data_IF_635642572825
#
_entry.id   IF_635642572825
#
_cell.length_a   1.000
_cell.length_b   1.000
_cell.length_c   1.000
_cell.angle_alpha   90.00
_cell.angle_beta   90.00
_cell.angle_gamma   90.00
#
_symmetry.space_group_name_H-M   'P 1'
#
loop_
_entity.id
_entity.type
_entity.pdbx_description
1 polymer ?
#
# COMPACT_ATOMS: atom_id res chain seq x y z
N UNK A 1 -12.72 -17.91 -17.76
CA UNK A 1 -12.97 -17.01 -16.47
C UNK A 1 -12.00 -17.51 -15.81
N UNK A 2 -11.00 -18.27 -15.55
CA UNK A 2 -9.94 -18.61 -14.94
C UNK A 2 -8.77 -17.51 -15.25
N UNK A 3 -8.20 -17.13 -16.73
CA UNK A 3 -7.63 -16.78 -16.75
C UNK A 3 -7.50 -15.17 -16.50
N UNK A 4 -8.81 -15.26 -16.79
CA UNK A 4 -9.22 -13.54 -15.95
C UNK A 4 -8.88 -12.80 -14.87
N UNK A 5 -9.22 -13.66 -13.80
CA UNK A 5 -8.61 -13.78 -12.55
C UNK A 5 -7.47 -13.38 -12.37
N UNK A 6 -6.92 -14.58 -12.95
CA UNK A 6 -5.02 -14.48 -13.39
C UNK A 6 -4.34 -12.97 -13.68
N UNK A 7 -5.01 -12.82 -14.90
CA UNK A 7 -5.00 -11.70 -15.25
C UNK A 7 -4.90 -10.32 -14.02
N UNK A 8 -6.11 -10.17 -13.97
CA UNK A 8 -6.54 -9.42 -12.88
C UNK A 8 -5.76 -9.17 -11.60
N UNK A 9 -5.42 -10.12 -11.03
CA UNK A 9 -4.53 -10.64 -10.32
C UNK A 9 -3.01 -10.11 -10.27
N UNK A 10 -2.41 -10.61 -11.61
CA UNK A 10 -0.71 -9.83 -12.10
C UNK A 10 -0.47 -8.59 -12.41
N UNK A 11 -1.71 -7.85 -12.95
CA UNK A 11 -1.64 -6.83 -13.06
C UNK A 11 -1.89 -5.67 -12.42
N UNK A 12 -2.84 -6.32 -10.89
CA UNK A 12 -2.63 -5.56 -9.44
C UNK A 12 -1.39 -5.51 -8.65
N UNK A 13 -0.84 -6.83 -8.67
CA UNK A 13 0.49 -6.91 -8.41
C UNK A 13 1.67 -5.59 -9.01
N UNK A 14 1.29 -5.98 -10.37
CA UNK A 14 2.65 -4.59 -11.26
C UNK A 14 2.25 -3.71 -11.02
N UNK A 15 1.34 -3.27 -11.17
CA UNK A 15 0.51 -2.01 -10.32
C UNK A 15 0.98 -1.24 -8.80
N UNK A 16 1.30 -2.54 -8.72
CA UNK A 16 1.53 -2.01 -6.62
C UNK A 16 0.30 -2.04 -6.17
N UNK A 17 -1.29 -2.40 -6.49
CA UNK A 17 -2.38 -2.57 -5.80
C UNK A 17 -2.54 -3.04 -4.63
N UNK A 18 -2.94 -2.63 -3.92
CA UNK A 18 -3.58 -4.03 -2.90
C UNK A 18 -4.57 -4.92 -3.20
N UNK A 19 -4.87 -6.12 -2.83
CA UNK A 19 -5.51 -6.70 -3.76
C UNK A 19 -5.56 -7.77 -3.37
N UNK A 20 -7.03 -9.15 -3.15
CA UNK A 20 -7.14 -10.21 -2.80
C UNK A 20 -7.86 -11.04 -3.95
N UNK A 21 -7.18 -12.49 -3.71
CA UNK A 21 -7.33 -13.73 -4.79
C UNK A 21 -8.27 -14.14 -3.57
N UNK A 22 -9.78 -14.26 -4.29
CA UNK A 22 -10.81 -15.15 -3.17
C UNK A 22 -10.80 -16.46 -3.87
N UNK A 23 -10.69 -17.84 -2.90
CA UNK A 23 -10.99 -19.24 -3.86
C UNK A 23 -11.67 -19.60 -2.64
N UNK A 24 -12.79 -20.46 -3.33
CA UNK A 24 -13.85 -21.64 -2.34
C UNK A 24 -13.16 -22.28 -2.23
N UNK A 25 -12.94 -22.83 -0.56
CA UNK A 25 -11.95 -24.01 -0.71
C UNK A 25 -12.79 -25.30 -0.16
N UNK A 26 -14.08 -25.00 0.30
CA UNK A 26 -15.00 -26.17 0.70
C UNK A 26 -16.30 -25.36 0.45
N UNK A 27 -17.22 -26.27 0.59
CA UNK A 27 -18.64 -26.05 -0.19
C UNK A 27 -19.66 -27.74 0.42
N UNK A 28 -20.93 -27.23 1.04
CA UNK A 28 -21.79 -28.37 0.72
C UNK A 28 -22.94 -27.54 0.50
N UNK A 29 -23.96 -28.72 0.28
CA UNK A 29 -25.55 -27.94 0.28
C UNK A 29 -25.51 -27.43 -0.98
N UNK A 30 -26.12 -26.51 -1.56
CA UNK A 30 -26.28 -25.24 -2.27
C UNK A 30 -24.94 -24.84 -2.98
N UNK A 31 -23.81 -24.92 -1.72
CA UNK A 31 -22.31 -24.54 -2.35
C UNK A 31 -21.44 -25.49 -2.54
N UNK A 32 -22.11 -26.87 -3.01
CA UNK A 32 -20.61 -28.39 -3.15
C UNK A 32 -19.82 -28.09 -4.54
N UNK A 33 -21.10 -27.45 -5.35
CA UNK A 33 -20.49 -26.88 -6.97
C UNK A 33 -19.39 -25.70 -7.31
N UNK A 34 -19.26 -25.27 -5.92
CA UNK A 34 -18.83 -24.04 -5.85
C UNK A 34 -17.28 -23.78 -5.65
N UNK A 35 -16.39 -25.24 -5.26
CA UNK A 35 -15.43 -24.74 -5.11
C UNK A 35 -14.44 -25.63 -6.19
N UNK A 36 -13.63 -24.45 -5.63
CA UNK A 36 -12.79 -24.29 -6.58
C UNK A 36 -13.10 -22.85 -7.72
N UNK A 37 -14.24 -22.46 -7.65
CA UNK A 37 -14.01 -20.67 -7.60
C UNK A 37 -14.08 -20.00 -6.97
N UNK A 38 -13.25 -18.67 -7.78
CA UNK A 38 -12.03 -17.73 -7.74
C UNK A 38 -12.72 -16.11 -8.09
N UNK A 39 -12.33 -15.47 -7.17
CA UNK A 39 -12.96 -14.15 -7.75
C UNK A 39 -11.58 -13.34 -7.08
N UNK A 40 -11.17 -12.26 -7.78
CA UNK A 40 -10.67 -10.93 -7.58
C UNK A 40 -10.95 -9.90 -6.86
N UNK A 41 -10.40 -9.32 -5.93
CA UNK A 41 -11.74 -8.55 -5.18
C UNK A 41 -10.36 -7.47 -4.65
N UNK A 42 -10.53 -6.06 -4.84
CA UNK A 42 -9.72 -4.93 -4.12
C UNK A 42 -10.58 -3.74 -2.97
N UNK A 43 -9.58 -3.02 -2.76
CA UNK A 43 -10.58 -2.33 -1.39
C UNK A 43 -11.60 -1.98 -1.56
N UNK A 44 -11.16 -1.13 -2.85
CA UNK A 44 -12.47 -0.23 -3.50
C UNK A 44 -13.61 -0.68 -3.55
N UNK A 45 -14.42 -0.54 -2.91
CA UNK A 45 -16.02 -0.63 -2.97
C UNK A 45 -16.94 -0.32 -3.97
N UNK A 46 -16.88 -0.03 -5.21
CA UNK A 46 -17.07 0.51 -6.23
C UNK A 46 -16.57 -0.41 -7.25
N UNK A 47 -15.72 -1.15 -7.24
CA UNK A 47 -15.09 -2.02 -8.50
C UNK A 47 -15.51 -3.50 -8.28
N UNK A 48 -16.02 -3.24 -9.57
CA UNK A 48 -16.14 -4.86 -9.03
C UNK A 48 -15.52 -5.55 -9.16
N UNK A 49 -15.40 -6.79 -8.65
CA UNK A 49 -14.96 -8.38 -8.44
C UNK A 49 -14.91 -8.85 -10.22
N UNK A 50 -13.36 -9.61 -10.77
CA UNK A 50 -13.32 -10.05 -11.52
C UNK A 50 -13.69 -11.94 -11.33
N UNK A 51 -14.01 -12.32 -12.18
CA UNK A 51 -14.25 -14.14 -11.60
C UNK A 51 -15.68 -13.75 -10.63
N UNK A 52 -16.41 -14.99 -10.08
CA UNK A 52 -17.26 -15.07 -9.37
C UNK A 52 -17.32 -16.48 -8.26
N UNK A 53 -17.60 -15.83 -6.68
CA UNK A 53 -17.97 -16.72 -5.97
C UNK A 53 -18.94 -17.73 -6.21
N UNK A 54 -20.34 -17.32 -6.54
CA UNK A 54 -21.33 -17.30 -6.52
C UNK A 54 -22.13 -17.42 -5.77
N UNK A 55 -22.11 -16.92 -4.61
CA UNK A 55 -22.07 -17.31 -3.16
C UNK A 55 -23.66 -16.94 -2.66
N UNK A 56 -24.77 -16.08 -3.62
CA UNK A 56 -25.94 -15.75 -3.61
C UNK A 56 -26.34 -14.73 -2.83
N UNK A 57 -26.85 -15.02 -1.73
CA UNK A 57 -27.79 -13.88 -0.68
C UNK A 57 -25.90 -14.05 0.48
N UNK A 58 -25.17 -14.39 0.25
CA UNK A 58 -23.66 -14.53 1.27
C UNK A 58 -22.78 -13.48 0.04
N UNK A 59 -22.86 -13.26 -0.60
CA UNK A 59 -21.64 -12.29 -1.65
C UNK A 59 -21.52 -11.61 -1.19
N UNK A 60 -22.61 -10.51 -1.01
CA UNK A 60 -22.51 -9.17 -0.35
C UNK A 60 -21.31 -9.11 0.90
N UNK A 61 -21.75 -9.67 2.05
CA UNK A 61 -20.99 -10.54 3.34
C UNK A 61 -19.61 -10.62 2.95
N UNK A 62 -19.43 -11.68 2.07
CA UNK A 62 -18.03 -12.27 1.71
C UNK A 62 -17.38 -11.55 1.35
N UNK A 63 -17.80 -10.35 0.34
CA UNK A 63 -16.83 -9.15 0.25
C UNK A 63 -16.57 -8.34 1.14
N UNK A 64 -17.24 -7.73 1.86
CA UNK A 64 -17.03 -7.31 3.01
C UNK A 64 -16.28 -8.02 3.64
N UNK A 65 -16.08 -8.87 3.75
CA UNK A 65 -15.11 -9.87 5.27
C UNK A 65 -13.37 -9.44 4.37
N UNK A 66 -13.73 -10.21 2.93
CA UNK A 66 -12.75 -9.67 1.93
C UNK A 66 -11.99 -8.60 1.90
N UNK A 67 -13.00 -7.38 1.89
CA UNK A 67 -12.33 -6.37 1.84
C UNK A 67 -11.39 -6.04 3.22
N UNK A 68 -11.87 -6.06 4.16
CA UNK A 68 -11.53 -5.81 5.80
C UNK A 68 -10.07 -6.75 6.03
N UNK A 69 -10.83 -7.77 5.16
CA UNK A 69 -8.87 -8.74 5.32
C UNK A 69 -7.30 -8.00 4.46
N UNK A 70 -8.08 -7.35 3.45
CA UNK A 70 -7.09 -6.12 2.98
C UNK A 70 -6.67 -5.31 3.73
N UNK A 71 -7.70 -4.72 4.09
CA UNK A 71 -7.43 -3.35 4.99
C UNK A 71 -6.50 -3.73 6.07
N UNK A 72 -7.06 -5.13 6.72
CA UNK A 72 -6.42 -5.89 8.18
C UNK A 72 -4.41 -6.20 7.48
N UNK A 73 -4.56 -6.14 5.68
CA UNK A 73 -3.25 -7.10 5.32
C UNK A 73 -3.19 -8.14 5.86
N UNK A 74 -3.96 -8.61 5.67
CA UNK A 74 -4.08 -10.67 6.58
C UNK A 74 -4.70 -11.50 5.74
N UNK A 75 -4.14 -12.36 5.21
CA UNK A 75 -4.87 -13.64 4.86
C UNK A 75 -5.63 -13.83 5.56
N UNK A 76 -6.89 -14.91 5.31
CA UNK A 76 -7.56 -15.14 5.96
C UNK A 76 -8.67 -16.38 5.54
N UNK A 77 -9.45 -17.01 6.35
CA UNK A 77 -10.20 -18.08 6.10
C UNK A 77 -11.20 -17.75 6.69
N UNK A 78 -12.22 -17.73 5.86
CA UNK A 78 -13.61 -16.99 6.13
C UNK A 78 -14.94 -18.36 6.10
N UNK A 79 -15.64 -18.61 7.05
CA UNK A 79 -16.69 -19.50 7.21
C UNK A 79 -18.24 -19.24 7.01
N UNK A 80 -19.03 -19.52 6.47
CA UNK A 80 -20.22 -19.48 6.67
C UNK A 80 -21.22 -20.78 6.83
N UNK A 81 -22.34 -20.61 7.55
CA UNK A 81 -22.96 -21.78 7.72
C UNK A 81 -24.58 -20.52 7.53
N UNK A 82 -25.52 -21.27 6.32
CA UNK A 82 -26.80 -21.30 6.08
C UNK A 82 -27.43 -22.14 6.09
N UNK A 83 -28.88 -21.85 5.92
CA UNK A 83 -30.15 -22.75 5.76
C UNK A 83 -29.67 -23.53 4.03
N UNK A 84 -29.21 -23.27 3.52
CA UNK A 84 -29.05 -23.72 2.17
C UNK A 84 -27.65 -24.71 2.65
N UNK A 85 -26.63 -24.57 3.09
CA UNK A 85 -25.51 -25.03 3.01
C UNK A 85 -24.42 -24.35 3.60
N UNK A 86 -23.42 -25.16 3.91
CA UNK A 86 -22.04 -24.35 4.44
C UNK A 86 -20.79 -23.86 3.29
N UNK A 87 -19.78 -22.69 3.55
CA UNK A 87 -19.02 -22.76 2.22
C UNK A 87 -17.69 -22.19 3.29
N UNK A 88 -16.57 -22.68 2.89
CA UNK A 88 -15.30 -21.85 3.33
C UNK A 88 -14.63 -21.10 1.95
N UNK A 89 -14.07 -19.90 2.05
CA UNK A 89 -13.30 -19.42 1.51
C UNK A 89 -11.79 -19.26 1.99
N UNK A 90 -10.49 -19.12 1.10
CA UNK A 90 -9.97 -18.99 1.37
C UNK A 90 -9.07 -17.10 0.88
N UNK A 91 -8.64 -16.49 1.68
CA UNK A 91 -8.43 -14.82 1.27
C UNK A 91 -7.05 -14.79 0.79
N UNK A 92 -6.25 -14.64 0.33
CA UNK A 92 -4.96 -14.43 -0.33
C UNK A 92 -4.64 -12.47 -0.23
N UNK A 93 -4.58 -12.21 0.54
CA UNK A 93 -4.20 -11.05 -0.03
C UNK A 93 -3.00 -10.66 -0.37
N UNK A 94 -2.84 -9.59 -1.20
CA UNK A 94 -1.68 -8.68 -2.03
C UNK A 94 -1.35 -7.78 -1.35
N UNK A 95 -0.43 -7.62 -0.37
CA UNK A 95 -0.05 -6.15 -0.36
C UNK A 95 0.41 -5.23 -1.11
N UNK A 96 0.14 -4.00 -1.20
CA UNK A 96 1.15 -2.92 -1.85
C UNK A 96 1.97 -2.80 -1.23
N UNK A 97 3.23 -2.46 -1.83
CA UNK A 97 4.28 -2.46 -1.07
C UNK A 97 4.39 -0.77 -0.44
N UNK A 98 4.96 -0.91 1.07
CA UNK A 98 5.02 0.29 1.78
C UNK A 98 6.25 1.11 0.77
N UNK A 99 4.82 2.57 1.19
CA UNK A 99 6.02 3.83 0.25
C UNK A 99 6.76 4.55 1.36
N UNK A 100 8.12 5.09 1.02
CA UNK A 100 9.29 5.70 2.22
C UNK A 100 9.10 6.92 1.14
N UNK A 101 8.95 7.98 1.28
CA UNK A 101 9.18 9.45 1.37
C UNK A 101 10.30 9.99 1.82
N UNK A 102 11.51 10.09 1.25
CA UNK A 102 12.85 11.50 2.39
C UNK A 102 12.67 12.23 1.55
N UNK A 103 12.21 13.06 2.71
CA UNK A 103 12.45 14.28 2.50
C UNK A 103 13.97 14.62 3.12
N UNK A 104 14.90 15.60 1.72
CA UNK A 104 16.04 15.64 2.20
C UNK A 104 16.73 14.69 1.27
N UNK A 105 17.53 15.58 -0.27
CA UNK A 105 18.20 14.58 -1.23
C UNK A 105 19.73 14.59 -0.38
N UNK A 106 20.14 14.67 0.49
CA UNK A 106 21.42 14.73 1.14
C UNK A 106 21.95 13.65 1.10
N UNK A 107 23.63 13.63 1.27
CA UNK A 107 24.45 12.42 1.42
C UNK A 107 23.81 11.00 1.93
N UNK A 108 23.08 11.03 3.02
CA UNK A 108 22.59 10.08 3.89
C UNK A 108 21.11 9.52 2.84
N UNK A 109 20.71 10.21 2.15
CA UNK A 109 19.50 9.71 1.45
C UNK A 109 19.93 9.02 0.21
N UNK A 110 20.87 9.00 -0.09
CA UNK A 110 21.47 8.28 -1.40
C UNK A 110 21.05 6.25 -0.70
N UNK A 111 22.24 6.26 -0.33
CA UNK A 111 22.81 4.87 0.45
C UNK A 111 20.59 4.58 1.69
N UNK A 112 20.53 5.50 1.63
CA UNK A 112 18.66 5.16 2.65
C UNK A 112 17.91 4.35 1.75
N UNK A 113 17.83 5.53 0.20
CA UNK A 113 17.01 5.12 -0.63
C UNK A 113 17.05 3.52 -1.23
N UNK A 114 18.31 3.20 -1.25
CA UNK A 114 18.84 1.38 -1.91
C UNK A 114 18.61 0.82 -0.81
N UNK A 115 19.06 0.97 0.44
CA UNK A 115 18.48 0.12 1.82
C UNK A 115 16.98 -0.38 1.54
N UNK A 116 16.17 1.16 1.16
CA UNK A 116 14.82 0.91 1.72
C UNK A 116 13.74 0.28 -0.09
N UNK A 117 14.49 0.26 -1.30
CA UNK A 117 14.27 -0.67 -2.06
C UNK A 117 15.14 -2.15 -2.02
N UNK A 118 15.77 -2.18 -1.26
CA UNK A 118 16.33 -4.20 -1.19
C UNK A 118 15.23 -4.12 0.17
N UNK A 119 14.49 -3.43 0.54
CA UNK A 119 13.64 -3.97 1.29
C UNK A 119 12.12 -3.59 1.01
N UNK A 120 12.02 -3.53 -0.62
CA UNK A 120 10.84 -3.60 -0.76
C UNK A 120 9.87 -2.25 -0.87
N UNK A 121 10.66 -1.22 -0.34
CA UNK A 121 10.03 -0.37 -0.33
C UNK A 121 9.54 0.70 -2.02
N UNK A 122 8.54 1.59 -2.31
CA UNK A 122 8.28 2.61 -2.77
C UNK A 122 9.09 3.31 -2.38
N UNK A 123 9.84 4.25 -2.94
CA UNK A 123 10.44 5.02 -2.96
C UNK A 123 10.42 6.52 -3.27
N UNK A 124 9.99 7.37 -2.70
CA UNK A 124 10.35 8.60 -3.36
C UNK A 124 11.05 9.69 -2.51
N UNK A 125 12.00 10.19 -3.14
CA UNK A 125 13.06 11.08 -2.94
C UNK A 125 12.68 13.17 -3.31
N UNK A 126 12.73 13.58 -2.33
CA UNK A 126 12.04 14.98 -2.79
C UNK A 126 13.28 15.64 -1.89
N UNK A 127 13.67 17.17 -2.67
CA UNK A 127 14.39 18.22 -2.24
C UNK A 127 14.32 19.44 -3.07
N UNK A 128 14.19 20.51 -2.37
CA UNK A 128 13.80 21.92 -2.93
C UNK A 128 15.30 22.07 -4.05
N UNK A 129 16.32 21.52 -4.10
CA UNK A 129 17.47 21.82 -4.56
C UNK A 129 17.68 20.94 -6.13
N UNK A 130 17.10 21.17 -7.38
CA UNK A 130 17.09 20.35 -8.25
C UNK A 130 18.23 19.83 -8.57
N UNK A 131 19.79 20.30 -8.10
CA UNK A 131 21.10 19.80 -8.18
C UNK A 131 21.73 18.70 -7.09
N UNK A 132 20.75 18.18 -6.39
CA UNK A 132 20.90 17.22 -5.08
C UNK A 132 19.52 16.20 -5.75
N UNK A 133 18.25 16.41 -6.41
CA UNK A 133 17.19 15.63 -6.81
C UNK A 133 17.10 15.32 -8.00
N UNK A 134 18.26 14.63 -8.58
CA UNK A 134 17.60 14.22 -10.04
C UNK A 134 18.22 12.14 -9.91
N UNK A 135 17.12 11.70 -11.11
CA UNK A 135 17.38 10.52 -11.10
C UNK A 135 18.64 10.19 -11.37
N UNK A 136 19.81 10.35 -12.06
CA UNK A 136 21.49 9.88 -11.77
C UNK A 136 21.86 10.05 -10.81
N UNK A 137 21.05 10.57 -9.59
CA UNK A 137 21.66 10.58 -7.95
C UNK A 137 20.87 9.39 -7.34
N UNK A 138 19.65 9.13 -7.57
CA UNK A 138 19.16 7.86 -6.77
C UNK A 138 18.77 6.98 -8.13
N UNK A 139 19.18 6.29 -8.72
CA UNK A 139 19.24 5.19 -9.67
C UNK A 139 18.00 4.03 -9.46
N UNK A 140 17.88 3.90 -7.82
CA UNK A 140 17.09 2.66 -7.10
C UNK A 140 15.60 3.46 -6.84
N UNK A 141 15.68 4.92 -6.75
CA UNK A 141 14.15 5.70 -6.69
C UNK A 141 12.97 5.39 -7.61
N UNK A 142 12.13 5.23 -7.30
CA UNK A 142 10.77 5.29 -8.07
C UNK A 142 10.24 6.55 -8.44
N UNK A 143 10.76 7.25 -7.71
CA UNK A 143 10.61 9.02 -8.42
C UNK A 143 11.18 9.80 -7.09
N UNK A 144 11.85 10.73 -8.00
CA UNK A 144 12.46 11.69 -7.73
C UNK A 144 12.20 12.85 -8.37
N UNK A 145 11.82 13.85 -7.27
CA UNK A 145 11.02 15.24 -7.06
C UNK A 145 11.89 16.18 -6.49
N UNK A 146 12.17 17.27 -7.62
CA UNK A 146 13.02 18.82 -7.06
C UNK A 146 11.73 19.63 -7.05
N UNK A 147 11.55 20.26 -5.84
CA UNK A 147 10.45 21.14 -5.59
C UNK A 147 10.44 21.75 -4.24
N UNK A 148 9.81 22.78 -3.39
CA UNK A 148 9.21 23.42 -2.38
C UNK A 148 8.31 21.99 -1.48
N UNK A 149 9.43 21.72 -0.36
CA UNK A 149 8.82 20.27 0.57
C UNK A 149 7.38 20.26 0.85
N UNK A 150 6.93 21.36 1.01
CA UNK A 150 5.17 21.51 1.85
C UNK A 150 4.77 21.70 0.45
N UNK A 151 4.72 22.21 -0.46
CA UNK A 151 3.91 22.00 -1.65
C UNK A 151 4.12 20.98 -2.46
N UNK A 152 5.07 20.19 -2.43
CA UNK A 152 5.47 18.57 -3.18
C UNK A 152 4.48 17.32 -1.94
N UNK A 153 4.51 17.69 -0.06
CA UNK A 153 4.09 17.08 0.74
C UNK A 153 3.00 16.97 0.14
N UNK A 154 1.70 17.93 0.35
CA UNK A 154 0.12 18.33 -0.31
C UNK A 154 0.53 17.59 -1.52
N UNK A 155 0.83 17.77 -2.39
CA UNK A 155 0.78 17.11 -3.74
C UNK A 155 0.84 15.67 -3.84
N UNK A 156 1.80 15.19 -2.63
CA UNK A 156 1.98 13.67 -2.77
C UNK A 156 0.88 12.89 -1.63
N UNK A 157 0.33 13.67 -0.76
CA UNK A 157 -0.77 13.58 0.14
C UNK A 157 -2.14 13.51 -0.69
N UNK A 158 -2.16 14.14 -1.66
CA UNK A 158 -3.44 13.96 -2.78
C UNK A 158 -3.44 13.25 -3.86
N UNK A 159 -2.22 12.31 -4.22
CA UNK A 159 -1.74 11.51 -5.05
C UNK A 159 -2.08 10.21 -4.73
N UNK A 160 -1.47 9.22 -5.49
CA UNK A 160 -1.58 7.96 -5.62
C UNK A 160 -0.28 7.35 -5.36
N UNK A 161 -0.27 6.39 -4.65
CA UNK A 161 -0.81 6.26 -3.29
C UNK A 161 -1.07 7.19 -2.45
N UNK A 162 -2.25 7.92 -1.93
CA UNK A 162 -2.45 8.49 -0.76
C UNK A 162 -1.60 8.52 0.42
N UNK A 163 -1.33 9.04 1.26
CA UNK A 163 -0.90 9.07 2.52
C UNK A 163 -1.91 8.30 3.38
N UNK A 164 -1.34 7.04 3.70
CA UNK A 164 -2.23 6.05 4.72
C UNK A 164 -0.87 4.87 5.60
N UNK A 165 -1.76 3.58 6.30
CA UNK A 165 -0.88 3.48 7.31
C UNK A 165 -0.02 2.26 6.47
N UNK A 166 0.81 2.78 5.62
CA UNK A 166 1.57 2.15 4.78
C UNK A 166 2.39 3.06 4.25
N UNK A 167 2.67 4.76 4.71
CA UNK A 167 3.44 5.45 3.87
C UNK A 167 4.37 5.73 5.39
N UNK A 168 5.40 5.78 4.89
CA UNK A 168 6.49 6.54 5.82
C UNK A 168 7.16 7.20 5.42
N UNK A 169 8.17 8.56 6.15
CA UNK A 169 8.15 9.77 6.09
C UNK A 169 9.69 9.53 6.55
N UNK A 170 10.93 9.79 6.00
CA UNK A 170 11.89 10.39 6.59
C UNK A 170 12.47 11.97 6.51
N UNK A 171 12.46 12.76 7.29
CA UNK A 171 13.11 14.47 7.09
C UNK A 171 14.83 14.28 7.69
N UNK A 172 15.41 14.49 6.27
CA UNK A 172 17.04 14.00 6.41
C UNK A 172 17.56 15.69 5.79
N UNK A 173 16.74 16.68 5.58
CA UNK A 173 16.87 17.89 4.70
C UNK A 173 18.06 18.63 5.41
N UNK A 174 18.92 19.24 4.69
CA UNK A 174 19.91 20.20 4.85
C UNK A 174 19.73 20.86 5.95
N UNK A 175 18.58 21.43 6.34
CA UNK A 175 19.24 22.22 7.82
C UNK A 175 17.36 22.09 8.95
N UNK A 176 18.20 22.12 10.01
CA UNK A 176 16.78 22.02 11.24
C UNK A 176 15.97 22.34 10.89
N UNK A 177 15.43 23.70 10.27
CA UNK A 177 14.15 24.42 10.31
C UNK A 177 13.59 23.79 8.96
N UNK A 178 13.80 23.24 8.00
CA UNK A 178 12.94 22.14 7.27
C UNK A 178 12.60 21.10 7.38
N UNK A 179 13.65 20.36 8.57
CA UNK A 179 12.87 19.33 9.11
C UNK A 179 11.79 19.84 9.57
N UNK A 180 11.64 20.94 10.56
CA UNK A 180 10.41 20.98 11.24
C UNK A 180 9.83 21.13 10.67
N UNK A 181 9.85 22.27 9.72
CA UNK A 181 8.58 23.24 8.59
C UNK A 181 7.77 21.81 8.39
N UNK A 182 8.60 20.60 7.57
CA UNK A 182 8.36 19.37 6.81
C UNK A 182 7.44 18.59 7.77
N UNK A 183 7.91 18.26 9.15
CA UNK A 183 7.77 17.74 10.06
C UNK A 183 5.68 18.30 10.32
N UNK A 184 5.47 19.38 10.78
CA UNK A 184 4.71 20.00 11.17
C UNK A 184 3.43 20.24 9.70
N UNK A 185 4.01 20.04 8.73
CA UNK A 185 2.95 19.55 7.26
C UNK A 185 2.51 18.15 7.97
N UNK A 186 3.05 17.57 8.14
CA UNK A 186 2.48 16.25 8.26
C UNK A 186 2.55 14.99 9.58
N UNK A 187 2.59 15.88 10.42
CA UNK A 187 2.26 15.58 12.12
C UNK A 187 1.05 14.69 11.91
N UNK A 188 -0.06 15.39 11.32
CA UNK A 188 -1.70 14.94 11.64
C UNK A 188 -2.01 13.99 10.80
N UNK A 189 -1.08 13.72 9.76
CA UNK A 189 -0.98 12.94 8.06
C UNK A 189 -1.16 11.41 8.89
N UNK A 190 -2.19 10.40 8.65
CA UNK A 190 -2.20 8.94 8.66
C UNK A 190 -0.90 8.35 8.14
N UNK A 191 -0.01 8.55 8.63
CA UNK A 191 1.30 7.67 8.38
C UNK A 191 1.89 6.23 9.50
N UNK A 192 2.46 5.51 9.08
CA UNK A 192 3.16 4.37 9.41
C UNK A 192 4.07 4.52 10.10
N UNK A 193 4.91 5.87 10.11
CA UNK A 193 6.07 6.24 10.40
C UNK A 193 6.62 8.09 9.73
N UNK A 194 7.37 8.62 11.14
CA UNK A 194 7.96 10.12 10.86
C UNK A 194 8.97 9.70 11.60
N UNK A 195 10.18 9.81 11.02
CA UNK A 195 11.51 10.11 11.35
C UNK A 195 12.52 11.25 11.10
N UNK A 196 12.41 11.93 12.24
CA UNK A 196 13.34 13.15 11.65
C UNK A 196 15.03 12.69 11.95
N UNK A 197 15.52 12.53 11.46
CA UNK A 197 17.20 13.05 11.48
C UNK A 197 17.55 14.01 12.79
N UNK A 198 18.74 13.48 13.71
CA UNK A 198 19.24 14.49 14.38
C UNK A 198 19.61 13.89 15.84
N UNK A 199 21.13 14.74 16.21
CA UNK A 199 21.72 14.66 16.88
C UNK A 199 20.87 15.08 18.74
N UNK A 200 21.25 14.13 19.71
CA UNK A 200 20.83 14.26 21.28
C UNK A 200 20.83 15.31 21.41
N UNK A 201 21.98 17.02 21.16
CA UNK A 201 22.32 18.12 21.47
C UNK A 201 21.03 18.75 20.36
N UNK A 202 20.81 18.06 19.17
CA UNK A 202 20.15 19.18 17.85
C UNK A 202 18.28 18.79 18.45
N UNK A 203 18.23 17.73 19.40
CA UNK A 203 16.64 17.86 19.60
C UNK A 203 16.42 18.42 21.16
N UNK A 204 17.55 18.76 21.96
CA UNK A 204 17.60 18.97 23.48
C UNK A 204 17.27 20.51 23.39
N UNK A 205 17.86 21.51 22.33
CA UNK A 205 18.27 22.70 22.01
C UNK A 205 16.73 23.63 21.65
#
# INVERSE_FOLDING_TARGET
>A
MYRAVIEALTDSIERREAVALVTVTAGEGAFAAKVGNHAVVWPDVDRTPVGALDLGSLESQALADVRAAIADKAHRALNYEVDQGKVSLFVEVQRRPPHLIIVGAGHIAVPLAAIAKISEFEVTVLDDRPQYAHAARFPTADQVIAGPFRAELDRLRQGKPVFDNDTYIVLVTRGHQYDVDSLLEVIDDPLAYIGMIGSQRRIRA
#
